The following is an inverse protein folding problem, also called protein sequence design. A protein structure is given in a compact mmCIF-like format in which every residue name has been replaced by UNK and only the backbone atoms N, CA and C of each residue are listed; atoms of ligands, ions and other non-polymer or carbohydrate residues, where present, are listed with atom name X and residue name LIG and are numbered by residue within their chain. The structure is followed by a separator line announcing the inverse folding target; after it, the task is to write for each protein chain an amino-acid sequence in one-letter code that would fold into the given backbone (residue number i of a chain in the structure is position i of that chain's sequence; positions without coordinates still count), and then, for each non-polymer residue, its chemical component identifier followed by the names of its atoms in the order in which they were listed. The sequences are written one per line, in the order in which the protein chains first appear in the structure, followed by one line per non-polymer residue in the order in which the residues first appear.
data_IF_678140447514
#
_entry.id   IF_678140447514
#
_cell.length_a   1.000
_cell.length_b   1.000
_cell.length_c   1.000
_cell.angle_alpha   90.00
_cell.angle_beta   90.00
_cell.angle_gamma   90.00
#
_symmetry.space_group_name_H-M   'P 1'
#
loop_
_entity.id
_entity.type
_entity.pdbx_description
1 polymer ?
#
# COMPACT_ATOMS: atom_id res chain seq x y z
N UNK A 1 20.38 23.97 -2.84
CA UNK A 1 19.45 24.49 -1.93
C UNK A 1 19.86 23.44 -0.10
N UNK A 2 20.04 24.07 0.68
CA UNK A 2 20.13 23.91 1.63
C UNK A 2 19.26 22.40 2.14
N UNK A 3 19.84 21.53 2.69
CA UNK A 3 19.13 20.00 2.83
C UNK A 3 18.68 20.73 4.81
N UNK A 4 18.03 20.33 5.19
CA UNK A 4 17.35 20.27 7.29
C UNK A 4 16.63 19.21 7.45
N UNK A 5 15.93 18.75 6.92
CA UNK A 5 15.74 17.42 6.99
C UNK A 5 15.14 16.44 5.55
N UNK A 6 15.45 15.23 6.16
CA UNK A 6 15.05 14.11 4.90
C UNK A 6 14.68 13.08 5.21
N UNK A 7 13.43 12.89 4.97
CA UNK A 7 12.64 11.69 5.46
C UNK A 7 12.10 11.02 4.33
N UNK A 8 12.55 9.36 4.21
CA UNK A 8 12.32 8.31 3.54
C UNK A 8 10.97 7.44 3.98
N UNK A 9 10.01 7.29 3.36
CA UNK A 9 9.28 5.92 3.30
C UNK A 9 8.96 4.82 2.83
N UNK A 10 9.38 3.49 3.24
CA UNK A 10 9.56 2.33 2.43
C UNK A 10 8.72 1.42 2.90
N UNK A 11 7.48 0.93 2.32
CA UNK A 11 6.77 0.42 1.96
C UNK A 11 6.69 -1.00 1.32
N UNK A 12 6.32 -2.06 1.58
CA UNK A 12 6.91 -3.65 0.95
C UNK A 12 6.02 -4.81 1.41
N UNK A 13 5.13 -4.75 -0.03
CA UNK A 13 3.86 -6.46 0.48
C UNK A 13 4.73 -7.25 0.12
N UNK A 14 4.42 -8.18 1.03
CA UNK A 14 4.45 -9.54 0.72
C UNK A 14 3.42 -10.94 0.54
N UNK A 15 3.14 -11.70 -0.29
CA UNK A 15 2.54 -12.79 -0.72
C UNK A 15 2.52 -13.68 0.28
N UNK A 16 1.99 -13.99 2.09
CA UNK A 16 2.38 -15.27 2.81
C UNK A 16 1.86 -16.20 2.82
N UNK A 17 0.48 -16.27 1.53
CA UNK A 17 -0.72 -17.29 1.15
C UNK A 17 -1.82 -16.56 -0.07
N UNK A 18 -2.59 -17.32 -0.18
CA UNK A 18 -3.31 -16.91 -0.81
C UNK A 18 -4.38 -16.24 -0.43
N UNK A 19 -4.44 -16.43 1.11
CA UNK A 19 -5.16 -15.55 1.89
C UNK A 19 -4.90 -14.47 2.93
N UNK A 20 -3.19 -14.07 2.69
CA UNK A 20 -2.54 -13.04 3.23
C UNK A 20 -1.68 -12.96 2.93
N UNK A 21 -1.52 -11.34 2.90
CA UNK A 21 -0.52 -10.14 2.71
C UNK A 21 0.34 -10.04 4.22
N UNK A 22 1.48 -9.72 3.98
CA UNK A 22 2.37 -8.92 4.68
C UNK A 22 3.01 -8.22 4.63
N UNK A 23 2.60 -6.82 5.14
CA UNK A 23 3.13 -5.35 4.53
C UNK A 23 4.46 -4.80 5.56
N UNK A 24 4.84 -4.70 4.89
CA UNK A 24 6.14 -3.85 6.24
C UNK A 24 6.48 -2.37 5.77
N UNK A 25 6.02 -1.46 6.90
CA UNK A 25 6.54 -0.63 6.33
C UNK A 25 7.69 0.46 7.47
N UNK A 26 8.47 1.05 6.95
CA UNK A 26 9.45 1.86 7.42
C UNK A 26 9.13 3.46 7.49
N UNK A 27 9.22 4.00 8.77
CA UNK A 27 9.97 5.82 7.89
C UNK A 27 11.05 5.76 8.78
N UNK A 28 12.39 6.87 7.97
CA UNK A 28 13.67 7.16 8.54
C UNK A 28 14.02 8.38 8.02
N UNK A 29 13.95 9.06 9.31
CA UNK A 29 14.46 10.50 9.50
C UNK A 29 15.63 11.02 9.36
N UNK A 30 16.46 11.82 8.69
CA UNK A 30 17.50 12.03 8.63
C UNK A 30 18.16 13.53 8.61
N UNK A 31 18.99 13.86 9.51
CA UNK A 31 19.45 14.89 10.04
C UNK A 31 20.63 14.96 8.45
N UNK A 32 21.17 16.13 7.90
CA UNK A 32 22.50 16.08 7.47
C UNK A 32 23.56 16.65 8.27
N UNK A 33 24.57 15.80 7.77
CA UNK A 33 26.17 16.54 8.33
C UNK A 33 26.18 18.02 9.11
N UNK A 34 26.96 17.99 10.06
CA UNK A 34 27.16 19.36 10.54
C UNK A 34 26.03 20.35 11.32
N UNK A 35 24.83 19.70 11.48
CA UNK A 35 23.67 20.83 11.87
C UNK A 35 23.47 20.72 12.91
N UNK A 36 23.65 19.59 14.08
CA UNK A 36 23.81 19.80 15.13
C UNK A 36 24.38 19.54 15.78
N UNK A 37 25.85 19.36 15.51
CA UNK A 37 27.03 19.40 15.84
C UNK A 37 27.99 19.57 13.96
N UNK A 38 29.10 20.32 14.85
CA UNK A 38 29.78 21.16 13.38
C UNK A 38 30.69 20.04 13.28
N UNK A 39 31.22 19.20 13.83
CA UNK A 39 32.63 18.65 13.78
C UNK A 39 32.07 16.98 13.16
N UNK A 40 30.64 16.88 13.35
CA UNK A 40 30.28 15.68 12.76
C UNK A 40 30.02 15.78 11.40
N UNK A 41 30.55 14.87 10.55
CA UNK A 41 30.65 15.00 8.99
C UNK A 41 29.66 13.54 8.55
N UNK A 42 28.84 12.99 9.02
CA UNK A 42 27.87 11.96 9.06
C UNK A 42 26.56 12.58 9.38
N UNK A 43 25.65 12.04 8.49
CA UNK A 43 23.87 11.98 9.06
C UNK A 43 23.91 11.39 10.05
N UNK A 44 22.69 12.19 10.69
CA UNK A 44 22.44 11.57 11.98
C UNK A 44 20.70 11.26 11.91
N UNK A 45 20.57 9.93 11.99
CA UNK A 45 19.08 9.18 12.47
C UNK A 45 18.80 9.96 13.28
N UNK A 46 17.73 10.34 13.20
CA UNK A 46 16.86 10.72 14.02
C UNK A 46 15.48 9.95 14.30
N UNK A 47 14.69 9.18 13.50
CA UNK A 47 13.56 8.12 14.19
C UNK A 47 13.66 7.39 12.79
N UNK A 48 13.72 6.11 13.66
CA UNK A 48 13.10 5.11 12.59
C UNK A 48 12.54 3.97 13.61
N UNK A 49 11.23 3.82 12.23
CA UNK A 49 10.30 3.51 12.80
C UNK A 49 9.82 2.48 12.00
N UNK A 50 9.33 1.20 12.56
CA UNK A 50 8.76 -0.07 11.63
C UNK A 50 7.90 -0.68 12.11
N UNK A 51 6.77 -0.87 11.30
CA UNK A 51 5.26 -1.14 10.94
C UNK A 51 5.47 -2.48 10.10
N UNK A 52 4.80 -3.66 10.66
CA UNK A 52 4.84 -5.15 10.09
C UNK A 52 3.35 -5.23 10.37
N UNK A 53 2.72 -5.16 9.76
CA UNK A 53 1.19 -5.75 9.29
C UNK A 53 0.17 -7.06 8.34
N UNK A 54 0.19 -7.92 9.15
CA UNK A 54 -0.63 -9.40 8.62
C UNK A 54 -2.28 -8.75 8.09
N UNK A 55 -2.24 -9.45 7.10
CA UNK A 55 -3.53 -8.39 6.17
C UNK A 55 -4.40 -9.74 5.63
N UNK A 56 -5.28 -10.41 6.37
CA UNK A 56 -6.39 -10.93 5.45
C UNK A 56 -6.95 -10.37 3.67
N UNK A 57 -6.53 -11.73 3.17
CA UNK A 57 -6.82 -10.93 1.52
C UNK A 57 -8.65 -11.84 1.25
N UNK A 58 -9.23 -11.73 0.83
CA UNK A 58 -9.12 -10.04 -0.05
C UNK A 58 -10.20 -8.96 0.91
N UNK A 59 -9.78 -9.31 1.54
CA UNK A 59 -11.01 -8.67 2.82
C UNK A 59 -10.31 -7.39 3.03
N UNK A 60 -8.94 -7.32 3.07
CA UNK A 60 -8.15 -6.38 3.95
C UNK A 60 -7.98 -5.78 5.20
N UNK A 61 -8.77 -7.12 6.40
CA UNK A 61 -8.54 -6.91 7.77
C UNK A 61 -6.81 -7.14 8.18
N UNK A 62 -6.67 -6.20 8.53
CA UNK A 62 -5.56 -6.58 9.87
C UNK A 62 -5.81 -7.57 10.67
N UNK A 63 -4.85 -9.01 10.47
CA UNK A 63 -4.95 -9.73 11.28
C UNK A 63 -3.54 -9.79 12.41
N UNK A 64 -2.89 -8.94 12.14
CA UNK A 64 -1.97 -9.01 13.40
C UNK A 64 -1.00 -7.50 12.83
N UNK A 65 -0.48 -6.89 13.52
CA UNK A 65 0.23 -5.69 13.89
C UNK A 65 1.54 -5.72 14.65
N UNK A 66 2.70 -5.10 14.55
CA UNK A 66 3.69 -5.17 14.88
C UNK A 66 4.78 -3.92 14.80
N UNK A 67 4.75 -2.81 15.84
CA UNK A 67 5.28 -1.71 15.20
C UNK A 67 6.91 -1.78 16.17
N UNK A 68 7.61 -1.45 15.99
CA UNK A 68 9.10 -0.98 16.49
C UNK A 68 9.66 0.30 16.47
N UNK A 69 10.50 0.76 17.26
CA UNK A 69 10.98 1.66 17.23
C UNK A 69 12.70 2.02 17.29
N UNK A 70 12.96 1.68 16.34
CA UNK A 70 14.63 1.32 16.38
C UNK A 70 15.59 2.44 16.42
N UNK A 71 15.24 3.84 16.38
CA UNK A 71 16.01 4.92 16.47
C UNK A 71 14.70 6.26 17.31
N UNK A 72 14.92 6.73 18.31
CA UNK A 72 13.85 8.05 18.34
C UNK A 72 15.07 8.77 19.37
N UNK A 73 14.08 10.20 19.50
CA UNK A 73 14.26 11.33 19.91
C UNK A 73 14.74 10.95 21.73
N UNK A 74 13.90 10.39 22.25
CA UNK A 74 12.99 10.46 23.67
C UNK A 74 12.97 8.91 23.77
N UNK A 75 13.69 8.77 25.18
CA UNK A 75 13.66 7.87 26.21
C UNK A 75 12.26 6.83 26.10
N UNK A 76 10.93 8.03 26.30
CA UNK A 76 9.88 7.76 26.64
C UNK A 76 9.08 7.32 25.33
N UNK A 77 9.47 7.37 24.38
CA UNK A 77 9.13 6.98 22.93
C UNK A 77 8.58 5.65 22.65
N UNK A 78 9.11 5.10 23.15
CA UNK A 78 8.66 3.51 22.81
C UNK A 78 7.83 2.88 23.55
N UNK A 79 7.41 3.63 25.25
CA UNK A 79 6.50 3.47 25.40
C UNK A 79 4.62 3.18 24.93
N UNK A 80 4.64 3.82 23.92
CA UNK A 80 3.28 3.84 22.74
C UNK A 80 3.09 2.57 22.13
N UNK A 81 4.20 1.74 21.35
CA UNK A 81 4.43 1.02 21.09
C UNK A 81 3.27 -0.03 21.34
N UNK A 82 2.60 -0.33 22.14
CA UNK A 82 1.86 -1.61 22.76
C UNK A 82 0.51 -0.98 22.04
N UNK A 83 0.54 0.47 22.23
CA UNK A 83 -1.00 0.94 22.03
C UNK A 83 -1.17 0.46 20.13
N UNK A 84 -0.53 0.44 19.27
CA UNK A 84 -0.66 -0.12 18.26
C UNK A 84 -1.45 -1.18 18.23
N UNK A 85 -1.70 -2.21 18.61
CA UNK A 85 -2.71 -3.47 18.83
C UNK A 85 -3.86 -2.98 18.35
N UNK A 86 -4.36 -1.88 18.45
CA UNK A 86 -5.19 -1.67 18.22
C UNK A 86 -5.86 -1.61 16.68
N UNK A 87 -4.67 -1.72 15.91
CA UNK A 87 -4.48 -1.71 14.53
C UNK A 87 -5.43 -2.94 13.94
N UNK A 88 -5.68 -3.83 15.09
CA UNK A 88 -5.95 -5.65 14.50
C UNK A 88 -7.72 -5.53 14.61
N UNK A 89 -8.09 -5.97 13.80
CA UNK A 89 -9.69 -6.01 13.11
C UNK A 89 -9.70 -4.73 12.38
N UNK A 90 -8.90 -3.75 12.04
CA UNK A 90 -9.35 -2.54 11.03
C UNK A 90 -9.62 -3.49 9.80
N UNK A 91 -9.95 -2.60 8.92
CA UNK A 91 -9.85 -2.51 7.38
C UNK A 91 -9.43 -1.71 7.03
N UNK A 92 -8.07 -2.17 6.16
CA UNK A 92 -7.30 -1.27 5.40
C UNK A 92 -8.21 -0.75 4.21
N UNK A 93 -9.34 -0.83 4.09
CA UNK A 93 -10.29 -0.45 2.69
C UNK A 93 -10.97 1.01 3.37
N UNK A 94 -11.76 1.67 2.70
CA UNK A 94 -12.53 3.05 2.91
C UNK A 94 -12.73 3.60 4.64
N UNK A 95 -12.20 4.26 4.67
CA UNK A 95 -12.27 4.82 6.04
C UNK A 95 -11.24 4.71 7.31
N UNK A 96 -10.32 3.69 6.91
CA UNK A 96 -9.09 3.28 7.24
C UNK A 96 -8.59 4.91 7.73
N UNK A 97 -7.66 5.44 7.09
CA UNK A 97 -6.74 6.77 7.42
C UNK A 97 -7.39 7.65 8.43
N UNK A 98 -9.30 7.51 8.74
CA UNK A 98 -10.15 7.93 9.75
C UNK A 98 -9.64 7.44 11.06
N UNK A 99 -9.50 6.24 10.74
CA UNK A 99 -10.15 5.44 11.86
C UNK A 99 -8.05 5.46 12.55
N UNK A 100 -7.65 5.72 11.89
CA UNK A 100 -6.04 5.96 12.13
C UNK A 100 -5.72 7.09 12.99
N UNK A 101 -6.21 8.03 12.33
CA UNK A 101 -6.27 9.47 12.68
C UNK A 101 -7.31 9.56 14.43
N UNK A 102 -8.41 9.03 14.56
CA UNK A 102 -9.06 8.69 15.50
C UNK A 102 -8.31 8.03 16.82
N UNK A 103 -7.66 7.19 16.04
CA UNK A 103 -6.95 6.06 17.49
C UNK A 103 -5.62 6.20 17.93
N UNK A 104 -4.70 6.91 16.98
CA UNK A 104 -3.30 7.65 17.20
C UNK A 104 -2.90 8.62 16.38
N UNK A 105 -3.70 9.66 16.60
CA UNK A 105 -3.44 11.10 15.99
C UNK A 105 -3.31 11.83 17.53
N UNK A 106 -2.42 12.89 17.18
CA UNK A 106 -1.62 13.88 18.18
C UNK A 106 -1.25 13.16 19.00
N UNK A 107 -1.55 13.36 20.46
CA UNK A 107 -1.07 12.76 21.52
C UNK A 107 -1.07 11.25 22.04
N UNK A 108 -1.84 10.53 20.84
CA UNK A 108 -2.42 8.88 21.30
C UNK A 108 -1.37 8.22 20.55
N UNK A 109 -0.49 8.52 19.92
CA UNK A 109 0.76 8.09 19.21
C UNK A 109 1.43 9.05 18.79
N UNK A 110 2.14 7.96 17.83
CA UNK A 110 3.71 8.93 17.09
C UNK A 110 3.06 9.47 16.16
N UNK A 111 3.88 11.00 15.92
CA UNK A 111 3.71 11.05 14.43
C UNK A 111 4.01 10.85 13.24
N UNK A 112 4.90 9.96 13.44
CA UNK A 112 5.72 9.45 12.18
C UNK A 112 5.42 7.91 11.96
N UNK A 113 4.51 7.41 12.96
CA UNK A 113 4.07 5.69 12.58
C UNK A 113 2.49 5.98 12.28
N UNK A 114 2.21 7.21 12.61
CA UNK A 114 0.55 7.58 12.11
C UNK A 114 0.60 7.98 10.57
N UNK A 115 1.63 8.50 10.36
CA UNK A 115 1.54 9.01 8.74
C UNK A 115 2.74 7.77 8.24
N UNK A 116 3.30 7.25 8.63
CA UNK A 116 3.61 5.74 7.85
C UNK A 116 2.31 5.02 7.96
N UNK A 117 1.29 4.98 8.47
CA UNK A 117 0.17 3.96 8.38
C UNK A 117 -0.75 4.75 7.26
N UNK A 118 -0.83 5.74 7.03
CA UNK A 118 -1.45 6.61 6.18
C UNK A 118 -0.79 6.35 4.38
N UNK A 119 0.45 6.36 4.96
CA UNK A 119 0.97 5.96 3.61
C UNK A 119 1.24 4.56 2.89
N UNK A 120 1.06 3.64 4.12
CA UNK A 120 1.24 1.91 4.12
C UNK A 120 -0.12 1.46 3.15
N UNK A 121 -1.65 2.41 3.03
CA UNK A 121 -2.75 1.70 2.86
C UNK A 121 -2.81 1.75 1.60
N UNK A 122 -2.64 2.60 0.57
CA UNK A 122 -2.43 2.56 -1.00
C UNK A 122 -2.02 1.67 -1.12
N UNK A 123 -0.74 1.09 -0.32
CA UNK A 123 0.08 -0.33 -1.03
C UNK A 123 -0.97 -1.33 -0.87
N UNK A 124 -1.55 -1.38 0.20
CA UNK A 124 -2.57 -2.51 0.76
C UNK A 124 -3.51 -2.97 -0.46
N UNK A 125 -4.15 -1.74 -0.58
CA UNK A 125 -4.95 -1.87 -1.93
C UNK A 125 -4.70 -2.19 -3.04
N UNK A 126 -3.77 -1.57 -3.50
CA UNK A 126 -3.02 -2.14 -4.90
C UNK A 126 -2.37 -3.43 -5.27
N UNK A 127 -1.84 -3.75 -3.92
CA UNK A 127 -1.67 -5.50 -4.27
C UNK A 127 -2.55 -6.87 -4.43
N UNK A 128 -3.99 -5.83 -4.22
CA UNK A 128 -5.32 -7.00 -5.15
C UNK A 128 -4.43 -7.41 -6.40
N UNK A 129 -4.47 -6.44 -7.29
CA UNK A 129 -4.45 -6.67 -8.66
C UNK A 129 -2.81 -7.59 -8.87
N UNK A 130 -1.36 -7.08 -7.94
CA UNK A 130 -0.75 -8.26 -7.74
C UNK A 130 -0.79 -9.49 -7.60
N UNK A 131 -1.75 -9.12 -6.26
CA UNK A 131 -2.62 -10.51 -5.76
C UNK A 131 -2.88 -11.92 -7.37
N UNK A 132 -3.45 -10.93 -8.11
CA UNK A 132 -4.39 -11.55 -9.06
C UNK A 132 -3.42 -11.92 -10.03
N UNK A 133 -2.24 -10.80 -10.76
CA UNK A 133 -1.25 -11.10 -12.00
C UNK A 133 -0.42 -12.11 -11.52
N UNK A 134 -0.61 -12.70 -10.15
CA UNK A 134 0.95 -13.17 -9.53
C UNK A 134 0.16 -15.10 -9.65
N UNK A 135 -1.05 -14.67 -9.18
CA UNK A 135 -1.82 -15.57 -9.05
C UNK A 135 -1.72 -16.62 -10.55
N UNK A 136 -2.37 -15.98 -11.60
CA UNK A 136 -2.37 -16.51 -12.93
C UNK A 136 -0.59 -16.97 -14.08
N UNK A 137 0.28 -16.11 -13.20
CA UNK A 137 1.65 -16.89 -13.35
C UNK A 137 2.25 -17.88 -12.89
N UNK A 138 1.46 -18.25 -11.60
CA UNK A 138 2.07 -19.77 -11.03
C UNK A 138 0.79 -20.85 -11.29
N UNK A 139 -0.03 -20.54 -12.60
CA UNK A 139 -1.26 -21.41 -13.32
C UNK A 139 -2.28 -22.09 -12.16
N UNK A 140 -2.34 -21.32 -11.05
CA UNK A 140 -3.32 -21.44 -9.67
C UNK A 140 -4.41 -20.51 -10.00
N UNK A 141 -4.71 -19.86 -10.70
CA UNK A 141 -6.13 -19.69 -11.44
C UNK A 141 -6.01 -19.01 -12.71
N UNK A 142 -6.98 -19.97 -13.65
CA UNK A 142 -6.70 -19.07 -14.60
C UNK A 142 -7.86 -17.67 -14.49
N UNK A 143 -7.65 -16.60 -15.15
CA UNK A 143 -8.37 -15.37 -14.72
C UNK A 143 -9.85 -15.98 -15.57
N UNK A 144 -11.25 -15.89 -15.31
CA UNK A 144 -12.33 -16.44 -16.04
C UNK A 144 -12.42 -15.36 -17.29
N UNK A 145 -12.81 -15.62 -18.46
CA UNK A 145 -12.54 -15.34 -19.73
C UNK A 145 -14.33 -14.19 -19.24
N UNK A 146 -13.82 -12.72 -19.06
CA UNK A 146 -14.43 -11.71 -18.74
C UNK A 146 -15.79 -11.98 -19.65
N UNK A 147 -15.74 -12.25 -21.25
CA UNK A 147 -17.64 -12.76 -21.84
C UNK A 147 -18.14 -13.93 -21.14
N UNK A 148 -17.63 -14.62 -20.50
CA UNK A 148 -18.43 -15.66 -19.87
C UNK A 148 -18.87 -15.17 -18.18
N UNK A 149 -19.00 -13.75 -17.99
CA UNK A 149 -18.67 -13.49 -16.51
C UNK A 149 -20.46 -12.62 -16.87
N UNK A 150 -21.17 -12.58 -15.49
CA UNK A 150 -22.48 -12.15 -15.33
C UNK A 150 -22.01 -10.32 -15.69
N UNK A 151 -23.14 -9.41 -15.66
CA UNK A 151 -22.47 -7.81 -15.71
C UNK A 151 -21.97 -7.58 -13.75
N UNK A 152 -22.32 -8.81 -12.98
CA UNK A 152 -22.55 -8.17 -11.67
C UNK A 152 -21.03 -8.70 -11.24
N UNK A 153 -20.81 -9.79 -11.34
CA UNK A 153 -19.28 -11.01 -11.78
C UNK A 153 -17.84 -10.18 -12.48
N UNK A 154 -18.26 -9.29 -13.49
CA UNK A 154 -17.90 -8.12 -14.14
C UNK A 154 -17.56 -7.31 -13.26
N UNK A 155 -18.23 -6.05 -12.71
CA UNK A 155 -18.17 -5.21 -12.02
C UNK A 155 -17.68 -5.57 -10.76
N UNK A 156 -17.68 -7.05 -10.07
CA UNK A 156 -17.23 -7.59 -9.23
C UNK A 156 -15.45 -7.18 -8.93
N UNK A 157 -14.64 -7.40 -10.50
CA UNK A 157 -13.20 -7.66 -10.29
C UNK A 157 -12.40 -5.89 -10.14
N UNK A 158 -12.91 -4.90 -10.07
CA UNK A 158 -13.01 -4.12 -10.08
C UNK A 158 -13.46 -3.05 -9.08
N UNK A 159 -14.66 -3.79 -8.77
CA UNK A 159 -15.49 -2.72 -7.36
C UNK A 159 -14.66 -2.23 -6.36
N UNK A 160 -13.61 -2.56 -5.73
CA UNK A 160 -12.93 -2.06 -4.99
C UNK A 160 -12.11 -1.31 -5.21
N UNK A 161 -11.65 -0.80 -6.53
CA UNK A 161 -10.77 0.29 -6.99
C UNK A 161 -12.05 1.41 -6.67
N UNK A 162 -13.64 1.44 -6.76
CA UNK A 162 -14.31 2.66 -6.85
C UNK A 162 -14.05 3.51 -5.81
N UNK A 163 -13.59 5.39 -6.09
CA UNK A 163 -13.63 5.42 -5.58
C UNK A 163 -11.82 5.95 -4.54
N UNK A 164 -11.04 5.06 -4.52
CA UNK A 164 -9.61 4.81 -4.75
C UNK A 164 -8.82 6.06 -5.22
N UNK A 165 -8.79 6.58 -6.26
CA UNK A 165 -8.44 8.07 -6.98
C UNK A 165 -9.04 8.45 -7.91
N UNK A 166 -8.85 10.03 -8.58
CA UNK A 166 -9.86 10.64 -9.43
C UNK A 166 -10.38 9.88 -10.77
N UNK A 167 -9.21 8.55 -11.31
CA UNK A 167 -9.40 7.88 -12.50
C UNK A 167 -10.34 6.69 -12.18
N UNK A 168 -10.61 6.23 -10.84
CA UNK A 168 -11.48 5.44 -10.26
C UNK A 168 -12.80 6.10 -9.65
N UNK A 169 -12.78 7.46 -9.84
CA UNK A 169 -14.23 8.27 -9.12
C UNK A 169 -15.17 7.37 -9.97
N UNK A 170 -16.69 7.11 -9.18
CA UNK A 170 -17.54 6.88 -9.50
C UNK A 170 -17.96 6.74 -10.65
N UNK A 171 -18.16 8.53 -10.80
CA UNK A 171 -18.75 9.16 -12.04
C UNK A 171 -17.70 9.58 -13.03
N UNK A 172 -16.41 8.57 -12.92
CA UNK A 172 -15.36 9.00 -13.82
C UNK A 172 -15.73 8.55 -15.27
N UNK A 173 -14.82 9.13 -16.35
CA UNK A 173 -15.07 8.02 -17.55
C UNK A 173 -14.76 7.10 -17.73
N UNK A 174 -13.67 7.06 -16.65
CA UNK A 174 -12.95 5.34 -17.21
C UNK A 174 -14.06 3.93 -17.00
N UNK A 175 -14.39 4.32 -15.42
CA UNK A 175 -15.71 3.70 -14.59
C UNK A 175 -16.63 3.79 -15.59
N UNK A 176 -17.31 5.08 -16.26
CA UNK A 176 -18.40 4.59 -17.29
C UNK A 176 -18.23 3.56 -18.61
N UNK A 177 -17.31 4.14 -18.97
CA UNK A 177 -16.69 2.77 -19.56
C UNK A 177 -16.46 1.42 -19.54
N UNK A 178 -16.17 1.33 -18.25
CA UNK A 178 -16.17 -0.38 -17.58
C UNK A 178 -17.50 -0.63 -17.35
N UNK A 179 -18.19 -0.22 -16.68
CA UNK A 179 -20.01 -0.25 -16.58
C UNK A 179 -20.65 -0.51 -17.95
N UNK A 180 -20.41 0.22 -19.28
CA UNK A 180 -20.71 0.20 -20.87
C UNK A 180 -20.21 -1.03 -21.22
N UNK A 181 -19.72 -2.06 -20.07
CA UNK A 181 -19.01 -3.32 -20.88
C UNK A 181 -17.40 -3.64 -21.59
N UNK A 182 -16.43 -2.20 -21.23
CA UNK A 182 -15.63 -2.14 -21.98
C UNK A 182 -14.62 -2.67 -21.15
N UNK A 183 -13.25 -2.63 -21.35
CA UNK A 183 -12.36 -3.39 -21.37
C UNK A 183 -11.39 -2.40 -19.99
N UNK A 184 -11.01 -2.80 -19.35
CA UNK A 184 -10.09 -2.01 -18.59
C UNK A 184 -8.79 -1.93 -19.30
N UNK A 185 -8.32 -0.36 -19.63
CA UNK A 185 -6.85 -0.33 -20.37
C UNK A 185 -5.84 -1.18 -19.54
N UNK A 186 -4.73 -1.65 -20.17
CA UNK A 186 -3.40 -1.48 -19.86
C UNK A 186 -3.16 -0.23 -19.27
N UNK A 187 -2.73 -0.22 -17.95
CA UNK A 187 -1.54 0.97 -17.55
C UNK A 187 -0.85 1.12 -18.50
N UNK A 188 -0.77 2.77 -18.37
CA UNK A 188 0.67 3.31 -19.46
C UNK A 188 2.14 2.68 -19.51
N UNK A 189 2.70 2.56 -18.05
CA UNK A 189 4.00 1.92 -18.14
C UNK A 189 3.78 0.51 -18.43
N UNK A 190 3.01 -0.39 -18.56
CA UNK A 190 2.65 -2.00 -19.16
C UNK A 190 2.92 -1.92 -20.42
N UNK A 191 1.97 -0.91 -20.64
CA UNK A 191 1.70 -0.74 -22.55
C UNK A 191 2.44 -0.24 -23.27
N UNK A 192 3.63 0.97 -22.38
CA UNK A 192 5.16 1.29 -23.06
C UNK A 192 5.96 -0.07 -23.21
N UNK A 193 5.94 -0.93 -22.06
CA UNK A 193 6.83 -2.29 -21.90
C UNK A 193 6.35 -3.09 -22.82
N UNK A 194 5.44 -3.29 -23.38
CA UNK A 194 5.25 -4.23 -24.56
C UNK A 194 5.76 -3.64 -26.11
N UNK A 195 5.71 -2.38 -26.18
CA UNK A 195 6.73 -0.97 -26.89
C UNK A 195 7.65 -1.51 -27.31
N UNK A 196 8.44 -1.43 -26.30
CA UNK A 196 10.16 -1.44 -25.81
C UNK A 196 10.41 -2.92 -26.16
N UNK A 197 9.42 -3.89 -26.01
CA UNK A 197 9.51 -5.70 -25.86
C UNK A 197 9.38 -6.59 -27.46
N UNK A 198 8.49 -5.26 -28.13
CA UNK A 198 8.12 -5.85 -29.26
C UNK A 198 7.07 -7.10 -29.44
N UNK A 199 6.77 -6.78 -27.74
CA UNK A 199 5.21 -7.89 -27.72
C UNK A 199 4.33 -7.25 -27.79
N UNK A 200 3.13 -7.73 -28.61
CA UNK A 200 1.38 -7.76 -28.69
C UNK A 200 1.07 -7.80 -27.27
N UNK A 201 0.51 -6.79 -26.62
CA UNK A 201 -0.61 -6.68 -25.27
C UNK A 201 -1.69 -7.78 -25.51
N UNK A 202 -1.90 -7.71 -26.94
CA UNK A 202 -3.12 -8.85 -27.23
C UNK A 202 -3.11 -10.46 -27.44
N UNK A 203 -1.33 -10.98 -27.31
CA UNK A 203 -0.95 -11.94 -27.23
C UNK A 203 -0.59 -12.40 -26.01
N UNK A 204 -1.45 -12.32 -25.33
CA UNK A 204 -1.01 -13.21 -23.85
C UNK A 204 -1.85 -14.42 -24.23
N UNK A 205 -0.36 -15.45 -23.69
CA UNK A 205 -0.27 -16.74 -23.78
C UNK A 205 -1.44 -17.68 -23.15
N UNK A 206 -1.90 -18.86 -23.57
CA UNK A 206 -2.99 -19.42 -23.56
C UNK A 206 -3.74 -18.92 -21.87
N UNK A 207 -4.99 -17.79 -22.44
CA UNK A 207 -6.05 -18.03 -20.98
C UNK A 207 -6.20 -19.59 -20.43
#
# INVERSE_FOLDING_TARGET
LEVLHDREYRVRAYRVSEEELLIRGAVRDQKPPGLYLAEDDRPLTIHHMQVELRVAFPALEIVGAEVLFEVHPHASCPRIVDHYCGLVGLSIGRGFTHKVRELFGGPRGCTHTTALLMAMAPVAVQCSWSMQASASRRGMSSPPDPRTLSPQDREALWHSNLNTCHVWADQSEHVAVLRAGGEPELPLPIRQRYDDLGLDPGDRGPT
#
